data_IF_332842356930
#
_entry.id   IF_332842356930
#
_cell.length_a   1.000
_cell.length_b   1.000
_cell.length_c   1.000
_cell.angle_alpha   90.00
_cell.angle_beta   90.00
_cell.angle_gamma   90.00
#
_symmetry.space_group_name_H-M   'P 1'
#
loop_
_entity.id
_entity.type
_entity.pdbx_description
1 polymer ?
#
# COMPACT_ATOMS: atom_id res chain seq x y z
N UNK A 1 28.58 37.75 -6.48
CA UNK A 1 27.25 38.46 -5.92
C UNK A 1 26.52 38.68 -7.18
N UNK A 2 25.76 37.13 -7.30
CA UNK A 2 24.94 37.15 -8.74
C UNK A 2 23.67 36.43 -8.24
N UNK A 3 23.21 37.45 -7.81
CA UNK A 3 20.97 36.57 -7.95
C UNK A 3 20.82 35.87 -8.76
N UNK A 4 20.63 34.50 -9.13
CA UNK A 4 19.91 34.41 -10.06
C UNK A 4 18.36 33.93 -9.06
N UNK A 5 17.77 34.60 -9.46
CA UNK A 5 16.29 35.24 -9.21
C UNK A 5 15.18 34.19 -10.01
N UNK A 6 15.28 32.74 -9.95
CA UNK A 6 14.58 31.64 -10.12
C UNK A 6 13.05 31.96 -9.72
N UNK A 7 12.57 32.92 -10.08
CA UNK A 7 11.23 32.95 -9.18
C UNK A 7 10.45 32.03 -8.58
N UNK A 8 9.73 31.62 -7.78
CA UNK A 8 8.96 30.30 -7.66
C UNK A 8 7.31 30.18 -8.44
N UNK A 9 7.27 31.46 -9.43
CA UNK A 9 5.74 31.08 -9.95
C UNK A 9 6.18 30.03 -11.10
N UNK A 10 7.23 29.29 -11.44
CA UNK A 10 7.66 28.69 -12.61
C UNK A 10 6.90 27.23 -11.80
N UNK A 11 7.46 26.98 -10.73
CA UNK A 11 7.57 25.43 -10.01
C UNK A 11 5.83 25.66 -10.01
N UNK A 12 5.31 26.78 -9.53
CA UNK A 12 3.57 26.40 -9.19
C UNK A 12 3.03 25.53 -10.60
N UNK A 13 3.11 26.24 -11.61
CA UNK A 13 2.89 26.12 -13.19
C UNK A 13 2.99 24.35 -13.36
N UNK A 14 4.36 24.04 -12.99
CA UNK A 14 4.74 22.63 -13.01
C UNK A 14 4.23 21.55 -12.30
N UNK A 15 3.38 21.92 -11.43
CA UNK A 15 2.91 21.14 -10.29
C UNK A 15 1.57 20.96 -10.56
N UNK A 16 1.16 21.49 -11.92
CA UNK A 16 -0.50 21.05 -12.41
C UNK A 16 -0.15 20.72 -13.53
N UNK A 17 1.35 20.14 -13.83
CA UNK A 17 1.19 19.51 -15.81
C UNK A 17 1.97 18.19 -14.90
N UNK A 18 1.27 17.87 -13.95
CA UNK A 18 0.96 15.63 -13.58
C UNK A 18 0.21 15.89 -14.71
N UNK A 19 0.53 14.26 -15.38
CA UNK A 19 -0.45 13.87 -16.03
C UNK A 19 -1.58 12.97 -15.60
N UNK A 20 -2.83 13.74 -15.96
CA UNK A 20 -3.82 13.43 -15.06
C UNK A 20 -4.36 11.91 -14.80
N UNK A 21 -3.59 10.90 -15.71
CA UNK A 21 -3.61 9.66 -15.50
C UNK A 21 -2.95 9.40 -13.93
N UNK A 22 -1.59 10.17 -13.75
CA UNK A 22 -0.93 9.63 -12.48
C UNK A 22 -1.91 10.42 -11.02
N UNK A 23 -2.25 11.23 -11.14
CA UNK A 23 -3.60 12.01 -10.22
C UNK A 23 -4.48 10.72 -9.78
N UNK A 24 -5.22 10.06 -10.79
CA UNK A 24 -5.83 9.09 -10.84
C UNK A 24 -5.71 7.98 -10.01
N UNK A 25 -3.84 7.61 -10.71
CA UNK A 25 -3.56 6.94 -10.21
C UNK A 25 -3.57 6.23 -8.52
N UNK A 26 -2.66 7.57 -7.96
CA UNK A 26 -2.83 7.70 -6.94
C UNK A 26 -3.89 8.41 -5.64
N UNK A 27 -4.96 8.65 -6.52
CA UNK A 27 -5.95 8.92 -5.71
C UNK A 27 -6.52 7.61 -5.76
N UNK A 28 -6.80 6.41 -6.40
CA UNK A 28 -7.13 5.26 -5.97
C UNK A 28 -6.27 4.46 -5.37
N UNK A 29 -5.14 4.47 -5.63
CA UNK A 29 -4.35 3.95 -4.14
C UNK A 29 -4.37 4.69 -2.70
N UNK A 30 -4.65 6.00 -2.97
CA UNK A 30 -5.15 6.00 -1.40
C UNK A 30 -6.29 6.19 -0.93
N UNK A 31 -7.10 5.69 -1.73
CA UNK A 31 -8.56 5.01 -1.74
C UNK A 31 -8.74 3.87 -0.97
N UNK A 32 -8.17 2.86 -1.74
CA UNK A 32 -8.18 1.55 -2.13
C UNK A 32 -7.43 0.74 -0.75
N UNK A 33 -5.71 1.33 -0.52
CA UNK A 33 -4.83 0.87 0.30
C UNK A 33 -5.65 0.65 1.57
N UNK A 34 -6.36 1.82 2.16
CA UNK A 34 -6.91 1.67 4.04
C UNK A 34 -8.04 0.61 3.81
N UNK A 35 -8.15 0.28 2.73
CA UNK A 35 -9.31 -1.27 2.73
C UNK A 35 -8.81 -2.50 3.10
N UNK A 36 -7.54 -2.49 2.49
CA UNK A 36 -6.77 -3.75 2.48
C UNK A 36 -5.55 -3.89 3.28
N UNK A 37 -6.08 -2.89 3.85
CA UNK A 37 -4.90 -2.49 5.40
C UNK A 37 -5.65 -3.34 6.71
N UNK A 38 -4.74 -4.32 6.96
CA UNK A 38 -4.98 -5.47 8.42
C UNK A 38 -5.00 -4.17 9.52
N UNK A 39 -3.91 -3.50 9.46
CA UNK A 39 -3.15 -2.44 10.70
C UNK A 39 -4.06 -1.63 10.71
N UNK A 40 -4.55 -0.84 10.50
CA UNK A 40 -5.55 0.19 9.99
C UNK A 40 -6.96 -0.53 10.86
N UNK A 41 -7.33 -1.49 10.39
CA UNK A 41 -8.81 -2.27 10.78
C UNK A 41 -8.42 -3.02 12.47
N UNK A 42 -7.13 -3.66 12.75
CA UNK A 42 -7.03 -3.29 14.39
C UNK A 42 -6.82 -2.04 15.04
N UNK A 43 -6.61 -0.93 14.47
CA UNK A 43 -6.78 -0.01 15.31
C UNK A 43 -7.84 0.56 15.55
N UNK A 44 -8.82 0.23 14.45
CA UNK A 44 -10.51 0.93 14.41
C UNK A 44 -11.26 -0.19 15.47
N UNK A 45 -10.84 -1.64 15.27
CA UNK A 45 -11.57 -2.34 16.28
C UNK A 45 -11.02 -1.83 17.81
N UNK A 46 -10.08 -1.79 18.13
CA UNK A 46 -9.36 -1.26 19.60
C UNK A 46 -10.26 -0.18 19.78
N UNK A 47 -10.50 0.49 19.18
CA UNK A 47 -11.57 2.00 19.49
C UNK A 47 -12.71 1.84 20.46
N UNK A 48 -12.74 2.29 21.61
CA UNK A 48 -14.18 1.95 22.51
C UNK A 48 -15.34 2.15 22.30
N UNK A 49 -15.05 3.83 21.54
CA UNK A 49 -16.91 4.09 21.32
C UNK A 49 -16.64 4.52 20.18
N UNK A 50 -18.00 4.74 19.38
CA UNK A 50 -18.20 5.35 18.04
C UNK A 50 -17.77 7.05 17.78
N UNK A 51 -17.88 7.82 19.17
CA UNK A 51 -17.00 9.04 18.86
C UNK A 51 -15.92 9.40 19.11
N UNK A 52 -15.27 8.55 19.54
CA UNK A 52 -13.80 8.67 19.71
C UNK A 52 -13.14 8.02 18.22
N UNK A 53 -13.74 7.13 17.90
CA UNK A 53 -14.01 6.75 15.76
C UNK A 53 -13.78 7.51 15.15
N UNK A 54 -15.02 8.51 15.35
CA UNK A 54 -15.36 9.67 14.29
C UNK A 54 -14.14 10.74 15.04
N UNK A 55 -14.08 11.15 15.76
CA UNK A 55 -12.72 12.24 16.39
C UNK A 55 -11.38 11.89 15.57
N UNK A 56 -11.09 10.67 15.99
CA UNK A 56 -10.20 9.73 15.64
C UNK A 56 -9.87 9.90 13.75
N UNK A 57 -10.93 9.68 13.10
CA UNK A 57 -10.65 9.77 11.84
C UNK A 57 -10.36 11.24 11.17
N UNK A 58 -11.69 12.10 11.77
CA UNK A 58 -11.07 13.28 11.70
C UNK A 58 -10.02 13.86 11.85
N UNK A 59 -9.17 13.93 12.98
CA UNK A 59 -8.09 14.32 13.35
C UNK A 59 -6.75 13.67 12.66
N UNK A 60 -6.90 12.51 12.16
CA UNK A 60 -5.79 11.69 11.55
C UNK A 60 -5.88 12.44 9.95
N UNK A 61 -7.41 12.68 9.74
CA UNK A 61 -7.40 13.26 8.23
C UNK A 61 -6.49 14.66 8.19
N UNK A 62 -7.08 15.47 9.33
CA UNK A 62 -6.22 16.90 9.06
C UNK A 62 -4.65 16.97 9.44
N UNK A 63 -4.20 16.08 10.38
CA UNK A 63 -2.81 16.08 10.60
C UNK A 63 -2.13 15.52 9.49
N UNK A 64 -2.84 14.31 8.71
CA UNK A 64 -2.12 13.83 6.96
C UNK A 64 -2.37 14.88 6.10
N UNK A 65 -2.88 15.60 6.09
CA UNK A 65 -3.04 16.73 5.17
C UNK A 65 -1.50 17.73 5.58
N UNK A 66 -2.26 18.10 6.69
CA UNK A 66 -0.94 19.37 7.07
C UNK A 66 0.54 18.51 6.88
N UNK A 67 1.01 17.45 7.35
CA UNK A 67 2.18 16.76 7.40
C UNK A 67 2.56 16.40 5.69
N UNK A 68 1.37 16.28 5.21
CA UNK A 68 1.51 15.96 3.73
C UNK A 68 2.21 17.37 3.06
N UNK A 69 1.20 18.66 3.10
CA UNK A 69 1.83 19.89 2.70
C UNK A 69 2.75 20.26 3.48
N UNK A 70 3.61 19.84 4.67
CA UNK A 70 5.03 20.08 5.17
C UNK A 70 6.05 19.16 4.54
N UNK A 71 5.94 18.10 4.03
CA UNK A 71 6.61 17.50 3.07
C UNK A 71 7.00 17.81 1.59
N UNK A 72 5.65 18.63 1.42
CA UNK A 72 5.87 18.77 -0.28
C UNK A 72 6.70 20.14 -0.09
N UNK A 73 6.45 21.21 0.54
CA UNK A 73 7.37 21.84 0.85
C UNK A 73 8.61 21.39 1.07
N UNK A 74 9.58 20.76 1.65
CA UNK A 74 10.30 19.94 1.78
C UNK A 74 11.05 19.72 0.38
N UNK A 75 10.38 18.64 0.17
CA UNK A 75 10.67 18.50 -1.10
C UNK A 75 11.32 19.28 -2.37
N UNK A 76 10.30 20.61 -2.32
CA UNK A 76 10.37 21.29 -2.86
C UNK A 76 11.54 22.38 -2.99
N UNK A 77 11.62 22.75 -1.64
CA UNK A 77 12.60 23.39 -1.42
C UNK A 77 14.68 22.65 -1.92
N UNK A 78 14.35 21.27 -1.48
CA UNK A 78 15.38 20.17 -1.61
C UNK A 78 15.81 20.39 -3.59
N UNK A 79 14.61 20.40 -4.12
CA UNK A 79 14.60 20.22 -5.64
C UNK A 79 15.25 21.83 -6.07
N UNK A 80 14.87 22.83 -5.83
CA UNK A 80 15.69 24.06 -6.30
C UNK A 80 17.18 24.41 -5.48
N UNK A 81 17.76 23.78 -4.38
CA UNK A 81 18.45 24.16 -3.93
C UNK A 81 19.60 22.84 -4.19
N UNK A 82 19.06 21.37 -4.23
CA UNK A 82 19.93 20.73 -5.20
C UNK A 82 19.68 19.76 -6.53
N UNK A 83 19.58 20.73 -7.54
CA UNK A 83 19.50 20.30 -8.83
C UNK A 83 19.91 18.60 -9.32
N UNK A 84 18.85 17.95 -9.64
CA UNK A 84 19.39 16.43 -10.26
C UNK A 84 19.58 15.06 -8.85
N UNK A 85 19.27 15.45 -7.65
CA UNK A 85 19.29 14.73 -7.15
C UNK A 85 18.06 13.70 -6.74
N UNK A 86 18.41 12.26 -6.70
CA UNK A 86 18.06 11.32 -6.84
C UNK A 86 16.45 11.02 -5.56
N UNK A 87 15.13 10.81 -6.36
CA UNK A 87 14.25 10.98 -5.65
C UNK A 87 14.43 10.19 -3.90
N UNK A 88 15.08 9.12 -4.05
CA UNK A 88 14.62 8.01 -3.09
C UNK A 88 16.23 8.28 -1.94
N UNK A 89 17.40 9.57 -2.21
CA UNK A 89 17.59 9.98 -1.17
C UNK A 89 18.19 11.48 -0.96
N UNK A 90 16.84 12.09 -1.33
CA UNK A 90 16.65 13.65 -1.45
C UNK A 90 16.25 13.76 -0.15
N UNK A 91 15.32 13.32 0.67
CA UNK A 91 14.81 13.58 1.83
C UNK A 91 16.16 13.76 2.86
N UNK A 92 16.83 12.36 2.91
CA UNK A 92 17.89 12.27 3.82
C UNK A 92 19.45 13.48 3.59
N UNK A 93 19.61 13.05 2.48
CA UNK A 93 20.63 14.14 2.11
C UNK A 93 20.30 15.29 1.62
N UNK A 94 19.36 16.28 1.38
CA UNK A 94 18.46 17.20 1.70
C UNK A 94 18.54 17.89 3.24
N UNK A 95 18.43 17.01 4.02
CA UNK A 95 18.11 17.55 5.35
C UNK A 95 19.78 17.13 6.01
N UNK A 96 20.80 16.27 5.86
CA UNK A 96 22.07 16.03 5.77
C UNK A 96 22.81 17.83 5.07
N UNK A 97 22.74 18.46 3.87
CA UNK A 97 22.66 19.28 3.47
C UNK A 97 22.53 21.10 3.71
N UNK A 98 21.20 20.61 4.26
CA UNK A 98 19.86 21.56 4.37
C UNK A 98 20.17 22.65 6.30
N UNK A 99 20.23 21.90 6.97
CA UNK A 99 20.50 21.65 8.18
C UNK A 99 21.67 22.06 9.32
N UNK A 100 21.51 23.44 10.00
CA UNK A 100 22.85 23.22 11.08
C UNK A 100 23.31 21.48 11.64
N UNK A 101 24.47 22.09 12.23
CA UNK A 101 25.35 20.31 12.42
C UNK A 101 24.46 19.51 13.13
N UNK A 102 23.92 20.27 14.51
CA UNK A 102 23.09 19.48 15.44
C UNK A 102 21.66 19.20 15.01
N UNK A 103 21.25 19.97 14.08
CA UNK A 103 19.89 19.26 13.68
C UNK A 103 19.85 18.04 12.70
N UNK A 104 20.90 18.46 11.71
CA UNK A 104 21.32 17.09 10.30
C UNK A 104 21.54 15.88 11.47
N UNK A 105 21.97 15.71 12.60
CA UNK A 105 21.91 14.71 12.92
C UNK A 105 20.61 14.08 13.21
N UNK A 106 19.87 15.06 14.21
CA UNK A 106 18.57 14.67 14.96
C UNK A 106 17.54 14.81 14.05
N UNK A 107 17.73 14.49 12.41
CA UNK A 107 16.85 14.58 11.16
C UNK A 107 16.98 13.24 11.21
N UNK A 108 18.23 12.44 10.94
CA UNK A 108 18.34 11.01 10.81
C UNK A 108 18.09 10.28 11.76
N UNK A 109 17.74 10.86 13.14
CA UNK A 109 17.51 9.94 14.98
C UNK A 109 16.29 9.84 13.98
N UNK A 110 15.23 11.18 13.88
CA UNK A 110 13.57 10.56 13.08
C UNK A 110 13.37 10.21 12.30
N UNK A 111 14.18 10.12 11.54
CA UNK A 111 13.95 9.49 10.01
C UNK A 111 14.15 7.91 10.22
N UNK A 112 15.05 7.47 11.28
CA UNK A 112 15.18 5.89 11.40
C UNK A 112 14.22 5.63 12.70
N UNK A 113 13.83 6.51 13.52
CA UNK A 113 12.87 6.37 14.74
C UNK A 113 11.30 5.88 14.01
N UNK A 114 10.92 7.10 12.66
CA UNK A 114 9.82 6.63 12.37
C UNK A 114 9.74 5.38 11.10
N UNK A 115 11.05 5.11 10.54
CA UNK A 115 10.93 3.97 10.16
C UNK A 115 10.40 2.91 10.67
N UNK A 116 11.44 2.48 11.92
CA UNK A 116 11.49 1.73 13.19
C UNK A 116 10.04 1.24 13.62
N UNK A 117 9.17 2.24 13.71
CA UNK A 117 7.84 2.43 13.99
C UNK A 117 6.49 1.69 13.24
N UNK A 118 7.13 1.88 11.53
CA UNK A 118 6.30 1.45 10.82
C UNK A 118 6.53 0.06 10.80
N UNK A 119 7.65 -0.61 11.23
CA UNK A 119 8.36 -1.69 10.80
C UNK A 119 8.16 -2.80 12.10
N UNK A 120 8.14 -2.26 13.02
CA UNK A 120 7.26 -2.82 14.13
C UNK A 120 6.01 -3.30 14.18
N UNK A 121 5.17 -1.77 13.81
CA UNK A 121 3.65 -2.27 13.52
C UNK A 121 3.29 -3.41 12.11
N UNK A 122 4.11 -3.23 11.07
CA UNK A 122 4.01 -4.27 9.85
C UNK A 122 4.41 -5.60 10.21
N UNK A 123 5.50 -6.01 11.28
CA UNK A 123 6.10 -7.39 11.75
C UNK A 123 4.93 -7.92 12.52
N UNK A 124 4.32 -6.99 13.47
CA UNK A 124 3.45 -7.43 14.46
C UNK A 124 2.15 -7.29 13.21
N UNK A 125 1.74 -6.95 12.91
CA UNK A 125 0.46 -7.22 11.88
C UNK A 125 0.59 -8.99 10.93
N UNK A 126 1.81 -8.73 10.56
CA UNK A 126 2.23 -10.06 10.07
C UNK A 126 2.22 -11.08 10.47
N UNK A 127 3.19 -11.40 11.83
CA UNK A 127 3.26 -12.38 12.80
C UNK A 127 1.51 -13.00 13.19
N UNK A 128 1.04 -11.92 13.22
CA UNK A 128 -0.78 -11.81 13.74
C UNK A 128 -1.56 -13.02 12.69
N UNK A 129 -1.45 -12.27 11.21
CA UNK A 129 -1.87 -12.98 10.34
C UNK A 129 -1.74 -14.49 10.31
N UNK A 130 -0.66 -14.40 10.24
CA UNK A 130 0.34 -15.93 9.89
C UNK A 130 0.42 -16.98 10.73
N UNK A 131 0.13 -16.61 12.47
CA UNK A 131 -0.12 -17.31 13.89
C UNK A 131 -1.88 -17.04 13.72
N UNK A 132 -2.60 -16.41 13.86
CA UNK A 132 -4.21 -16.39 13.89
C UNK A 132 -4.74 -17.30 12.41
N UNK A 133 -4.26 -16.61 11.38
CA UNK A 133 -5.54 -16.98 10.29
C UNK A 133 -4.32 -18.14 9.57
N UNK A 134 -3.18 -18.72 9.68
CA UNK A 134 -2.45 -19.63 9.12
C UNK A 134 -2.40 -20.79 10.27
N UNK A 135 -1.67 -20.63 11.00
CA UNK A 135 -1.22 -21.78 12.06
C UNK A 135 -2.80 -21.95 12.53
N UNK A 136 -3.49 -21.14 13.62
CA UNK A 136 -4.84 -21.67 14.31
C UNK A 136 -5.49 -22.28 13.44
N UNK A 137 -6.11 -21.81 12.49
CA UNK A 137 -7.41 -22.05 10.92
C UNK A 137 -6.87 -23.41 10.67
N UNK A 138 -5.91 -23.60 10.64
CA UNK A 138 -5.38 -24.92 10.22
C UNK A 138 -4.83 -26.16 10.84
N UNK A 139 -5.29 -25.80 12.40
CA UNK A 139 -5.25 -26.73 13.47
C UNK A 139 -3.54 -27.13 13.53
N UNK A 140 -2.95 -26.55 13.58
CA UNK A 140 -1.78 -26.83 13.61
C UNK A 140 -0.60 -26.33 14.99
N UNK A 141 -1.62 -25.37 15.68
CA UNK A 141 -1.54 -25.07 16.87
C UNK A 141 -2.56 -24.68 17.83
N UNK A 142 -2.12 -25.00 19.46
CA UNK A 142 -3.35 -25.14 20.25
C UNK A 142 -3.34 -23.48 20.86
N UNK A 143 -4.26 -22.98 20.96
CA UNK A 143 -4.37 -21.59 21.51
C UNK A 143 -3.50 -21.55 22.69
N UNK A 144 -3.20 -21.99 23.91
CA UNK A 144 -2.47 -22.40 24.93
C UNK A 144 -0.94 -21.71 24.12
N UNK A 145 -0.69 -22.09 23.39
CA UNK A 145 0.82 -21.06 22.55
C UNK A 145 1.11 -20.26 21.43
N UNK A 146 -0.34 -19.69 21.53
CA UNK A 146 -0.44 -18.56 20.85
C UNK A 146 0.92 -17.37 20.98
N UNK A 147 1.31 -17.17 21.79
CA UNK A 147 2.66 -16.07 22.41
C UNK A 147 3.75 -16.63 21.83
N UNK A 148 4.22 -17.79 21.71
CA UNK A 148 5.50 -18.50 21.43
C UNK A 148 5.59 -18.67 19.71
N UNK A 149 4.31 -19.06 19.26
CA UNK A 149 4.22 -18.99 18.22
C UNK A 149 4.12 -17.63 17.00
N UNK A 150 3.38 -16.86 17.87
CA UNK A 150 3.52 -15.38 17.22
C UNK A 150 4.89 -14.58 17.61
N UNK A 151 5.98 -14.97 18.29
CA UNK A 151 7.15 -14.79 18.44
C UNK A 151 8.48 -15.26 17.64
N UNK A 152 8.03 -17.00 17.07
CA UNK A 152 8.51 -17.49 16.26
C UNK A 152 8.23 -16.96 14.81
N UNK A 153 7.04 -16.94 14.31
CA UNK A 153 6.64 -16.33 13.65
C UNK A 153 7.20 -14.90 12.57
N UNK A 154 7.33 -14.05 14.19
CA UNK A 154 8.15 -12.62 14.00
C UNK A 154 9.57 -12.52 13.75
N UNK A 155 10.10 -13.48 14.14
CA UNK A 155 11.65 -14.33 14.31
C UNK A 155 11.83 -14.68 12.42
N UNK A 156 11.05 -15.40 12.29
CA UNK A 156 11.13 -15.92 10.60
C UNK A 156 10.62 -15.03 9.96
N UNK A 157 10.05 -14.00 9.47
CA UNK A 157 9.48 -13.31 8.79
C UNK A 157 10.59 -11.89 9.10
N UNK A 158 11.07 -11.53 10.35
CA UNK A 158 11.93 -11.12 10.14
C UNK A 158 13.29 -11.05 9.43
N UNK A 159 13.80 -12.28 9.51
CA UNK A 159 14.91 -12.94 8.96
C UNK A 159 14.85 -12.91 7.47
N UNK A 160 13.17 -13.16 6.79
CA UNK A 160 12.90 -13.12 5.86
C UNK A 160 12.99 -11.67 5.24
N UNK A 161 12.44 -10.65 5.79
CA UNK A 161 12.53 -9.57 5.67
C UNK A 161 14.01 -8.97 5.58
N UNK A 162 14.84 -9.16 6.38
CA UNK A 162 16.27 -8.66 5.82
C UNK A 162 16.61 -9.15 4.52
N UNK A 163 16.52 -10.52 4.44
CA UNK A 163 17.01 -11.48 3.02
C UNK A 163 16.73 -10.70 2.32
N UNK A 164 15.09 -10.25 1.93
CA UNK A 164 14.54 -9.81 0.68
C UNK A 164 15.35 -8.29 0.66
N UNK A 165 15.44 -7.35 1.74
CA UNK A 165 15.73 -6.25 1.65
C UNK A 165 17.22 -5.96 1.43
N UNK A 166 18.10 -7.06 1.29
CA UNK A 166 19.40 -7.14 0.82
C UNK A 166 18.88 -7.41 -0.89
N UNK A 167 18.30 -7.61 -1.38
CA UNK A 167 18.05 -8.16 -2.54
C UNK A 167 17.55 -7.01 -3.43
N UNK A 168 16.26 -6.30 -2.70
CA UNK A 168 15.59 -5.06 -3.28
C UNK A 168 16.60 -4.17 -3.10
N UNK A 169 16.96 -3.22 -4.64
CA UNK A 169 18.19 -2.37 -4.96
C UNK A 169 17.25 -1.25 -5.23
N UNK A 170 16.07 -0.96 -5.17
CA UNK A 170 15.46 0.45 -5.24
C UNK A 170 13.70 0.35 -4.89
N UNK A 171 14.07 1.49 -3.94
CA UNK A 171 13.25 1.18 -3.02
C UNK A 171 11.41 2.44 -3.48
N UNK A 172 11.90 2.81 -4.71
CA UNK A 172 10.54 3.50 -5.46
C UNK A 172 10.05 2.11 -6.03
N UNK A 173 10.74 1.55 -6.75
CA UNK A 173 9.87 0.62 -7.29
C UNK A 173 9.29 -0.41 -6.71
N UNK A 174 10.10 -0.58 -5.49
CA UNK A 174 9.78 -1.87 -4.76
C UNK A 174 8.04 -1.20 -3.97
N UNK A 175 7.76 -0.28 -3.63
CA UNK A 175 6.93 0.72 -3.38
C UNK A 175 5.81 0.54 -4.36
N UNK A 176 5.90 0.90 -5.51
CA UNK A 176 4.87 1.08 -6.67
C UNK A 176 4.26 -0.56 -6.75
N UNK A 177 5.41 -1.30 -6.61
CA UNK A 177 4.92 -2.82 -6.97
C UNK A 177 3.98 -2.95 -5.34
N UNK A 178 4.38 -2.94 -4.48
CA UNK A 178 2.87 -3.22 -2.79
C UNK A 178 1.78 -2.32 -3.06
N UNK A 179 2.12 -1.05 -3.54
CA UNK A 179 1.02 -0.88 -3.59
C UNK A 179 -0.19 -0.71 -4.87
N UNK A 180 0.38 -1.17 -5.79
CA UNK A 180 -0.62 -1.92 -6.59
C UNK A 180 -1.08 -3.47 -6.16
N UNK A 181 -0.38 -4.15 -5.62
CA UNK A 181 -1.07 -5.26 -5.14
C UNK A 181 -2.00 -4.81 -4.14
N UNK A 182 -1.71 -3.91 -3.02
CA UNK A 182 -2.65 -3.49 -2.23
C UNK A 182 -3.73 -3.07 -2.39
N UNK A 183 -3.82 -2.01 -2.88
CA UNK A 183 -4.78 -1.26 -4.11
C UNK A 183 -5.96 -2.40 -4.95
N UNK A 184 -5.23 -3.34 -5.48
CA UNK A 184 -6.20 -4.52 -6.15
C UNK A 184 -6.88 -5.46 -4.90
N UNK A 185 -5.99 -5.78 -3.84
CA UNK A 185 -6.75 -6.37 -3.30
C UNK A 185 -7.81 -5.58 -2.43
N UNK A 186 -8.09 -4.26 -2.08
CA UNK A 186 -8.53 -3.29 -1.77
C UNK A 186 -9.82 -3.35 -2.61
N UNK A 187 -9.48 -3.20 -3.79
CA UNK A 187 -11.02 -3.29 -4.82
C UNK A 187 -11.86 -4.43 -4.49
N UNK A 188 -10.87 -5.68 -4.21
CA UNK A 188 -11.66 -6.98 -4.13
C UNK A 188 -12.43 -7.01 -2.75
N UNK A 189 -11.68 -6.27 -1.80
CA UNK A 189 -12.51 -6.25 -0.43
C UNK A 189 -13.75 -5.41 -0.48
N UNK A 190 -13.64 -4.63 -1.37
CA UNK A 190 -14.93 -3.68 -1.47
C UNK A 190 -15.80 -4.26 -2.24
N UNK A 191 -15.49 -5.16 -3.64
CA UNK A 191 -16.57 -5.77 -4.22
C UNK A 191 -17.11 -7.01 -3.37
N UNK A 192 -16.53 -7.51 -2.58
CA UNK A 192 -16.75 -8.24 -1.37
C UNK A 192 -17.55 -7.69 -0.27
N UNK A 193 -18.04 -6.39 -0.23
CA UNK A 193 -18.36 -5.68 0.57
C UNK A 193 -19.43 -5.24 0.18
N UNK A 194 -19.67 -4.76 -1.04
CA UNK A 194 -20.92 -4.46 -1.84
C UNK A 194 -22.04 -5.37 -2.29
N UNK A 195 -21.25 -6.89 -2.21
CA UNK A 195 -21.91 -8.21 -3.28
C UNK A 195 -21.42 -9.07 -2.49
N UNK A 196 -22.05 -9.46 -1.11
CA UNK A 196 -21.46 -10.51 -0.27
C UNK A 196 -22.07 -11.98 -0.86
N UNK A 197 -22.59 -11.69 -1.66
CA UNK A 197 -22.86 -13.62 -2.16
C UNK A 197 -21.94 -13.95 -3.58
N UNK A 198 -21.29 -13.03 -3.83
CA UNK A 198 -19.90 -13.45 -4.98
C UNK A 198 -19.33 -14.54 -4.60
N UNK A 199 -19.41 -15.66 -5.69
CA UNK A 199 -19.11 -16.92 -5.52
C UNK A 199 -17.74 -17.31 -5.58
N UNK A 200 -17.13 -18.48 -4.94
CA UNK A 200 -15.73 -18.83 -4.54
C UNK A 200 -14.83 -18.84 -5.79
N UNK A 201 -15.54 -18.68 -6.99
CA UNK A 201 -14.58 -19.06 -8.43
C UNK A 201 -13.87 -17.61 -8.74
N UNK A 202 -15.24 -16.35 -8.56
CA UNK A 202 -15.02 -15.04 -9.33
C UNK A 202 -13.74 -14.82 -8.08
N UNK A 203 -13.91 -14.86 -6.46
CA UNK A 203 -12.89 -14.42 -6.23
C UNK A 203 -11.47 -14.81 -6.03
N UNK A 204 -11.31 -16.60 -6.99
CA UNK A 204 -9.91 -16.80 -6.87
C UNK A 204 -9.49 -16.43 -8.46
N UNK A 205 -10.53 -16.70 -9.11
CA UNK A 205 -10.22 -15.43 -10.88
C UNK A 205 -9.87 -14.72 -10.44
N UNK A 206 -10.25 -13.24 -9.60
CA UNK A 206 -9.75 -11.98 -9.38
C UNK A 206 -8.44 -12.28 -8.50
N UNK A 207 -8.25 -13.04 -7.98
CA UNK A 207 -6.79 -12.79 -6.88
C UNK A 207 -5.64 -13.22 -8.14
N UNK A 208 -5.90 -14.63 -8.93
CA UNK A 208 -5.22 -14.69 -9.89
C UNK A 208 -4.96 -13.65 -11.31
N UNK A 209 -5.90 -13.49 -11.60
CA UNK A 209 -5.84 -12.01 -12.40
C UNK A 209 -5.36 -10.85 -11.78
N UNK A 210 -5.26 -10.59 -10.78
CA UNK A 210 -4.47 -9.79 -9.97
C UNK A 210 -3.01 -9.95 -10.07
N UNK A 211 -2.77 -11.16 -9.73
CA UNK A 211 -1.30 -11.72 -9.30
C UNK A 211 -0.67 -10.92 -11.17
N UNK A 212 -1.21 -11.71 -11.69
CA UNK A 212 -0.46 -11.42 -13.32
C UNK A 212 -0.87 -10.38 -13.92
N UNK A 213 -1.78 -9.60 -13.32
CA UNK A 213 -1.53 -8.16 -14.08
C UNK A 213 -0.81 -6.94 -13.06
N UNK A 214 -0.03 -8.09 -11.94
CA UNK A 214 1.32 -7.19 -11.05
C UNK A 214 2.55 -7.93 -11.74
N UNK A 215 2.76 -9.05 -11.75
CA UNK A 215 3.65 -9.89 -11.67
C UNK A 215 4.11 -9.21 -13.46
N UNK A 216 3.10 -9.67 -14.75
CA UNK A 216 3.53 -9.65 -15.94
C UNK A 216 3.99 -7.99 -16.26
N UNK A 217 3.35 -7.16 -16.21
CA UNK A 217 2.94 -5.53 -16.69
C UNK A 217 4.78 -5.60 -15.79
N UNK A 218 5.22 -5.95 -14.56
CA UNK A 218 6.31 -5.50 -13.98
C UNK A 218 7.44 -6.09 -14.61
N UNK A 219 7.54 -7.03 -15.08
CA UNK A 219 8.32 -7.83 -16.01
C UNK A 219 8.75 -6.84 -17.46
N UNK A 220 7.65 -6.42 -18.34
CA UNK A 220 7.20 -6.21 -19.61
C UNK A 220 7.42 -4.87 -19.69
N UNK A 221 7.21 -3.94 -18.57
CA UNK A 221 6.86 -2.56 -19.35
C UNK A 221 8.02 -2.08 -18.34
N UNK A 222 8.72 -2.83 -17.01
CA UNK A 222 9.36 -2.21 -16.31
C UNK A 222 8.39 -1.55 -14.93
N UNK A 223 8.93 -1.69 -13.74
CA UNK A 223 7.81 -1.04 -12.64
C UNK A 223 7.84 0.28 -12.66
N UNK A 224 6.74 1.16 -13.07
CA UNK A 224 6.33 2.13 -13.29
C UNK A 224 4.72 2.28 -12.66
N UNK A 225 4.38 3.64 -12.39
CA UNK A 225 3.14 4.08 -11.75
C UNK A 225 2.06 3.76 -12.54
N UNK A 226 2.15 3.46 -13.64
CA UNK A 226 1.35 3.01 -15.06
C UNK A 226 0.78 1.18 -14.04
N UNK A 227 1.79 0.10 -13.24
CA UNK A 227 1.59 -0.59 -13.04
C UNK A 227 -0.02 -0.62 -11.97
N UNK A 228 0.06 -0.01 -10.94
CA UNK A 228 -1.37 0.66 -10.55
C UNK A 228 -2.70 0.25 -11.30
N UNK A 229 -2.42 1.04 -12.55
CA UNK A 229 -4.08 1.16 -13.52
C UNK A 229 -3.90 -0.50 -13.66
N UNK A 230 -3.06 -0.87 -14.46
CA UNK A 230 -2.60 -2.20 -15.02
C UNK A 230 -3.27 -3.55 -13.97
N UNK A 231 -2.69 -3.25 -12.71
CA UNK A 231 -3.43 -4.49 -11.44
C UNK A 231 -4.84 -3.97 -11.34
N UNK A 232 -5.40 -2.74 -11.36
CA UNK A 232 -6.58 -2.14 -11.13
C UNK A 232 -7.53 -2.77 -12.17
N UNK A 233 -7.19 -2.58 -13.80
CA UNK A 233 -7.93 -3.23 -14.85
C UNK A 233 -8.39 -4.59 -14.77
N UNK A 234 -6.54 -5.16 -14.43
CA UNK A 234 -6.94 -6.98 -14.29
C UNK A 234 -7.76 -7.56 -13.48
N UNK A 235 -7.90 -6.55 -11.84
CA UNK A 235 -8.55 -6.94 -11.32
C UNK A 235 -10.48 -7.10 -11.39
N UNK A 236 -10.59 -6.13 -12.12
CA UNK A 236 -11.83 -5.86 -12.72
C UNK A 236 -12.25 -6.82 -13.25
N UNK A 237 -11.66 -6.92 -14.70
CA UNK A 237 -11.48 -8.15 -15.56
C UNK A 237 -11.39 -9.79 -14.96
N UNK A 238 -11.03 -9.93 -13.70
CA UNK A 238 -10.91 -10.59 -13.14
C UNK A 238 -12.27 -11.30 -12.08
N UNK A 239 -12.48 -10.29 -11.83
CA UNK A 239 -14.57 -10.43 -11.24
C UNK A 239 -15.35 -10.26 -12.07
N UNK A 240 -15.41 -9.44 -13.27
CA UNK A 240 -16.52 -9.71 -14.39
C UNK A 240 -16.37 -10.98 -15.01
N UNK A 241 -14.56 -11.70 -15.12
CA UNK A 241 -14.90 -12.92 -15.90
C UNK A 241 -15.73 -14.16 -14.97
N UNK A 242 -14.64 -13.93 -13.93
CA UNK A 242 -15.88 -14.60 -12.48
C UNK A 242 -17.33 -14.89 -12.85
N UNK A 243 -17.90 -13.59 -12.80
CA UNK A 243 -19.81 -13.12 -12.49
C UNK A 243 -19.70 -13.80 -13.78
N UNK A 244 -19.54 -13.92 -14.99
CA UNK A 244 -19.85 -14.24 -16.46
C UNK A 244 -19.52 -15.92 -16.65
N UNK A 245 -18.73 -16.67 -15.79
CA UNK A 245 -18.23 -17.41 -15.79
C UNK A 245 -19.83 -18.37 -15.30
N UNK A 246 -19.80 -17.91 -13.86
CA UNK A 246 -21.16 -18.42 -13.31
C UNK A 246 -22.13 -18.36 -13.71
N UNK A 247 -22.66 -17.16 -14.58
CA UNK A 247 -23.85 -16.83 -14.89
C UNK A 247 -24.20 -17.68 -16.65
N UNK A 248 -22.88 -18.34 -17.19
CA UNK A 248 -23.09 -19.32 -17.89
C UNK A 248 -23.08 -20.90 -17.31
N UNK A 249 -22.80 -20.85 -16.49
CA UNK A 249 -22.89 -22.20 -15.53
C UNK A 249 -24.35 -22.24 -14.62
N UNK A 250 -24.68 -21.17 -14.15
CA UNK A 250 -26.19 -21.16 -13.85
C UNK A 250 -27.43 -21.09 -15.14
N UNK A 251 -27.11 -20.88 -16.29
CA UNK A 251 -28.12 -20.98 -17.31
C UNK A 251 -27.91 -22.50 -18.26
N UNK A 252 -26.52 -23.00 -17.83
CA UNK A 252 -25.91 -24.40 -17.94
C UNK A 252 -26.89 -25.53 -17.39
N UNK A 253 -26.86 -25.27 -15.92
CA UNK A 253 -27.22 -25.93 -14.76
C UNK A 253 -28.87 -25.95 -14.80
N UNK A 254 -29.63 -24.81 -15.21
CA UNK A 254 -31.46 -24.92 -15.67
C UNK A 254 -31.71 -25.31 -16.77
N UNK A 255 -31.07 -25.43 -18.16
CA UNK A 255 -30.97 -26.64 -18.94
C UNK A 255 -31.02 -28.04 -18.54
N UNK A 256 -30.51 -28.17 -17.38
CA UNK A 256 -30.20 -29.62 -17.05
C UNK A 256 -31.80 -30.33 -16.37
N UNK A 257 -32.27 -29.67 -15.47
CA UNK A 257 -33.08 -29.57 -14.36
C UNK A 257 -34.31 -29.25 -14.67
N UNK A 258 -34.29 -29.23 -16.24
CA UNK A 258 -35.81 -29.05 -16.82
C UNK A 258 -36.59 -29.62 -18.13
N UNK A 259 -35.47 -30.78 -17.69
CA UNK A 259 -36.03 -32.52 -18.36
C UNK A 259 -36.00 -33.83 -17.37
N UNK A 260 -36.40 -33.11 -16.24
CA UNK A 260 -37.05 -34.91 -15.36
C UNK A 260 -38.71 -34.22 -15.28
#
# INVERSE_FOLDING_TARGET
MTTTTTKPELAFMDLFSIPAMQIISFFLAGFFIPMASPELWQRVYAIKDKKNFRRSIILSSVFYIIVGFILLLIGLVIRTDIPGIAPDTSLIVGFSRLLPVGLAGLSVVIIYSSVSSSADTYMFTASASVSQDFLEKTGLTKSDNMRKTMRYSMVVLMMLGVGMALILRDIVDATFFFVSLTMSLGLLVLVLWIYPKINRLSVWLSILFCLIGVIVPAIVIGISEQLVMWAFGACILGVLLGMLVEAIRKVSGRSKNGLS
#
